data_IF_282510554992
#
_entry.id   IF_282510554992
#
_cell.length_a   1.000
_cell.length_b   1.000
_cell.length_c   1.000
_cell.angle_alpha   90.00
_cell.angle_beta   90.00
_cell.angle_gamma   90.00
#
_symmetry.space_group_name_H-M   'P 1'
#
loop_
_entity.id
_entity.type
_entity.pdbx_description
1 polymer ?
#
# COMPACT_ATOMS: atom_id res chain seq x y z
N UNK A 1 -33.54 18.47 5.29
CA UNK A 1 -33.77 17.91 4.01
C UNK A 1 -32.75 16.37 3.71
N UNK A 2 -32.93 15.14 4.12
CA UNK A 2 -32.40 13.96 4.23
C UNK A 2 -31.81 13.80 2.95
N UNK A 3 -30.89 13.72 2.45
CA UNK A 3 -30.31 13.08 0.85
C UNK A 3 -29.89 12.13 0.92
N UNK A 4 -31.15 11.14 0.43
CA UNK A 4 -31.09 9.75 0.32
C UNK A 4 -29.93 9.92 -0.90
N UNK A 5 -28.55 8.98 -0.54
CA UNK A 5 -27.61 8.34 -1.22
C UNK A 5 -27.90 6.95 -1.93
N UNK A 6 -28.78 6.38 -1.99
CA UNK A 6 -28.98 5.26 -2.52
C UNK A 6 -28.45 4.86 -4.11
N UNK A 7 -28.02 4.21 -4.11
CA UNK A 7 -27.46 3.26 -5.48
C UNK A 7 -26.04 4.00 -5.95
N UNK A 8 -25.86 5.05 -5.69
CA UNK A 8 -24.72 5.76 -6.29
C UNK A 8 -23.87 6.21 -4.99
N UNK A 9 -23.73 5.85 -4.10
CA UNK A 9 -22.69 5.51 -2.56
C UNK A 9 -22.36 4.82 -1.69
N UNK A 10 -23.60 3.60 -2.13
CA UNK A 10 -23.50 2.73 -1.39
C UNK A 10 -22.55 1.35 -1.06
N UNK A 11 -21.56 1.56 -2.06
CA UNK A 11 -19.97 0.87 -2.04
C UNK A 11 -19.09 1.51 -0.99
N UNK A 12 -19.36 3.04 -1.15
CA UNK A 12 -18.87 4.13 -0.44
C UNK A 12 -18.92 3.75 1.19
N UNK A 13 -20.22 3.72 1.21
CA UNK A 13 -20.56 3.65 2.68
C UNK A 13 -20.24 2.26 3.16
N UNK A 14 -20.08 1.21 2.43
CA UNK A 14 -19.54 -0.51 2.98
C UNK A 14 -18.03 -0.88 3.37
N UNK A 15 -17.38 0.39 2.12
CA UNK A 15 -16.14 0.65 1.86
C UNK A 15 -15.78 1.14 3.77
N UNK A 16 -16.34 2.21 3.62
CA UNK A 16 -15.78 3.01 5.14
C UNK A 16 -15.97 2.61 6.69
N UNK A 17 -17.07 1.69 6.70
CA UNK A 17 -17.43 0.75 7.61
C UNK A 17 -16.43 -0.49 7.91
N UNK A 18 -15.85 -1.12 6.50
CA UNK A 18 -15.26 -2.28 6.57
C UNK A 18 -13.92 -1.40 7.47
N UNK A 19 -13.46 -0.91 6.46
CA UNK A 19 -12.18 -0.02 6.69
C UNK A 19 -11.95 0.18 8.52
N UNK A 20 -13.43 0.91 8.76
CA UNK A 20 -13.33 1.03 10.26
C UNK A 20 -13.49 0.42 11.39
N UNK A 21 -13.76 -1.15 11.14
CA UNK A 21 -14.06 -2.13 11.30
C UNK A 21 -12.37 -2.63 11.70
N UNK A 22 -11.39 -2.80 9.98
CA UNK A 22 -10.14 -3.23 10.45
C UNK A 22 -9.42 -2.51 10.96
N UNK A 23 -9.34 -1.26 11.14
CA UNK A 23 -8.74 -0.48 11.66
C UNK A 23 -9.14 0.06 13.50
N UNK A 24 -10.19 -0.87 13.57
CA UNK A 24 -10.74 -0.34 15.07
C UNK A 24 -11.20 1.42 15.34
N UNK A 25 -12.10 1.72 14.78
CA UNK A 25 -12.33 2.80 14.53
C UNK A 25 -13.79 3.31 14.43
N UNK A 26 -14.09 3.87 16.10
CA UNK A 26 -15.78 3.86 15.70
C UNK A 26 -16.62 5.31 15.58
N UNK A 27 -15.72 6.16 14.72
CA UNK A 27 -15.98 7.28 13.39
C UNK A 27 -15.89 7.03 12.28
N UNK A 28 -16.56 7.34 11.38
CA UNK A 28 -16.24 7.52 9.81
C UNK A 28 -14.91 8.79 9.67
N UNK A 29 -14.94 9.87 10.63
CA UNK A 29 -13.30 10.54 10.20
C UNK A 29 -12.40 10.15 11.11
N UNK A 30 -12.54 9.38 12.48
CA UNK A 30 -11.43 8.82 12.48
C UNK A 30 -10.71 7.06 11.61
N UNK A 31 -11.20 6.65 11.01
CA UNK A 31 -11.50 5.73 10.12
C UNK A 31 -10.66 6.36 8.99
N UNK A 32 -10.95 7.11 8.10
CA UNK A 32 -10.22 8.30 7.46
C UNK A 32 -9.14 8.32 7.73
N UNK A 33 -8.75 8.98 8.83
CA UNK A 33 -7.78 9.47 9.25
C UNK A 33 -6.41 8.29 9.66
N UNK A 34 -7.35 7.70 10.33
CA UNK A 34 -6.27 6.36 10.77
C UNK A 34 -6.07 5.19 8.95
N UNK A 35 -7.02 5.52 8.00
CA UNK A 35 -6.66 4.84 6.96
C UNK A 35 -5.51 5.76 6.24
N UNK A 36 -5.31 7.10 6.03
CA UNK A 36 -4.50 8.16 5.64
C UNK A 36 -3.14 7.80 6.34
N UNK A 37 -3.09 7.74 7.69
CA UNK A 37 -2.00 7.18 8.33
C UNK A 37 -1.35 5.92 7.81
N UNK A 38 -2.26 4.91 7.95
CA UNK A 38 -2.16 3.54 7.36
C UNK A 38 -1.34 3.52 5.71
N UNK A 39 -1.99 4.30 5.12
CA UNK A 39 -1.53 4.43 3.77
C UNK A 39 -0.04 5.06 3.56
N UNK A 40 0.05 6.18 4.33
CA UNK A 40 1.34 6.38 4.64
C UNK A 40 2.49 5.21 5.02
N UNK A 41 2.50 4.91 6.01
CA UNK A 41 2.82 3.65 6.78
C UNK A 41 3.31 2.76 6.05
N UNK A 42 2.31 2.19 5.11
CA UNK A 42 2.57 0.64 4.09
C UNK A 42 3.43 1.36 2.79
N UNK A 43 3.01 2.71 2.37
CA UNK A 43 4.47 3.20 1.53
C UNK A 43 5.41 3.27 1.98
N UNK A 44 5.72 3.57 3.16
CA UNK A 44 7.29 3.79 3.61
C UNK A 44 7.55 2.11 3.86
N UNK A 45 6.91 1.73 4.95
CA UNK A 45 7.07 0.13 4.98
C UNK A 45 7.52 -0.88 3.51
N UNK A 46 6.54 -1.13 2.34
CA UNK A 46 6.97 -1.29 1.60
C UNK A 46 7.75 -1.21 0.98
N UNK A 47 7.99 0.64 0.60
CA UNK A 47 9.62 0.92 0.48
C UNK A 47 10.59 0.19 0.67
N UNK A 48 10.91 0.33 1.94
CA UNK A 48 11.84 -0.33 2.92
C UNK A 48 11.97 -1.49 2.95
N UNK A 49 10.52 -2.89 2.72
CA UNK A 49 10.32 -4.22 2.17
C UNK A 49 11.54 -4.22 1.25
N UNK A 50 11.52 -3.34 0.37
CA UNK A 50 12.03 -3.73 -1.29
C UNK A 50 13.76 -3.58 -1.03
N UNK A 51 13.92 -2.09 -0.26
CA UNK A 51 15.39 -1.82 -0.54
C UNK A 51 15.77 -2.64 0.33
N UNK A 52 15.54 -3.71 1.52
CA UNK A 52 15.96 -4.77 2.85
C UNK A 52 16.27 -6.09 1.71
N UNK A 53 15.19 -6.27 0.96
CA UNK A 53 15.11 -7.81 0.25
C UNK A 53 15.94 -7.06 -1.16
N UNK A 54 16.16 -6.14 -1.99
CA UNK A 54 17.14 -5.92 -2.44
C UNK A 54 18.90 -6.42 -2.69
N UNK A 55 19.17 -6.27 -1.31
CA UNK A 55 20.50 -6.86 -0.86
C UNK A 55 20.16 -8.25 -0.62
N UNK A 56 19.66 -9.19 -0.93
CA UNK A 56 19.09 -10.47 0.09
C UNK A 56 19.00 -11.32 -1.59
N UNK A 57 17.99 -10.79 -2.10
CA UNK A 57 17.35 -11.79 -3.37
C UNK A 57 17.53 -11.63 -4.68
N UNK A 58 18.41 -12.21 -5.70
CA UNK A 58 18.41 -12.53 -6.85
C UNK A 58 17.36 -11.34 -7.67
N UNK A 59 17.76 -10.57 -8.93
CA UNK A 59 16.45 -9.70 -9.40
C UNK A 59 15.24 -10.16 -10.07
N UNK A 60 15.65 -11.75 -9.94
CA UNK A 60 14.02 -11.94 -10.73
C UNK A 60 13.10 -11.95 -9.68
N UNK A 61 13.29 -12.87 -8.66
CA UNK A 61 12.64 -12.76 -7.22
C UNK A 61 12.11 -11.18 -6.26
N UNK A 62 13.16 -10.46 -6.85
CA UNK A 62 13.11 -9.41 -6.12
C UNK A 62 12.33 -8.42 -7.03
N UNK A 63 12.20 -8.84 -8.53
CA UNK A 63 11.23 -8.01 -8.99
C UNK A 63 9.33 -8.62 -8.54
N UNK A 64 9.48 -10.15 -8.77
CA UNK A 64 8.33 -10.73 -8.17
C UNK A 64 7.50 -10.07 -7.02
N UNK A 65 8.80 -10.05 -5.89
CA UNK A 65 8.24 -9.44 -4.57
C UNK A 65 7.84 -8.48 -4.74
N UNK A 66 8.39 -6.81 -5.76
CA UNK A 66 8.06 -5.88 -6.17
C UNK A 66 6.33 -5.91 -6.41
N UNK A 67 6.10 -6.79 -7.55
CA UNK A 67 4.76 -6.85 -8.05
C UNK A 67 3.72 -7.63 -6.88
N UNK A 68 4.13 -8.16 -5.93
CA UNK A 68 3.29 -8.93 -4.60
C UNK A 68 3.30 -7.44 -3.97
N UNK A 69 4.22 -6.81 -3.29
CA UNK A 69 3.55 -5.78 -2.69
C UNK A 69 2.84 -4.55 -3.18
N UNK A 70 3.12 -4.57 -4.40
CA UNK A 70 2.59 -3.32 -5.09
C UNK A 70 1.01 -3.69 -5.18
N UNK A 71 0.34 -2.45 -5.36
CA UNK A 71 -1.18 -2.81 -4.86
C UNK A 71 -1.43 -1.33 -6.64
N UNK A 72 -3.19 -1.44 -6.52
CA UNK A 72 -3.51 -0.75 -8.07
C UNK A 72 -3.47 0.91 -7.56
N UNK A 73 -3.07 1.41 -6.03
CA UNK A 73 -2.95 2.61 -5.86
C UNK A 73 -1.40 2.94 -5.22
N UNK A 74 -0.85 2.01 -5.17
CA UNK A 74 0.63 2.02 -4.63
C UNK A 74 1.60 1.39 -5.16
N UNK A 75 2.50 1.65 -6.27
CA UNK A 75 3.12 0.90 -6.92
C UNK A 75 4.68 1.14 -6.08
N UNK A 76 5.47 -0.34 -5.93
CA UNK A 76 6.73 -0.19 -5.94
C UNK A 76 7.83 -1.21 -6.32
N UNK A 77 8.88 -0.27 -7.07
CA UNK A 77 10.03 -0.54 -7.52
C UNK A 77 11.60 -1.00 -6.95
N UNK A 78 12.35 -2.05 -7.05
CA UNK A 78 13.40 -1.90 -6.98
C UNK A 78 14.17 -1.22 -7.58
N UNK A 79 15.28 -0.44 -7.22
CA UNK A 79 16.18 0.33 -7.87
C UNK A 79 17.79 -0.95 -7.75
N UNK A 80 17.65 -1.53 -8.67
CA UNK A 80 19.10 -2.43 -8.80
C UNK A 80 20.38 -1.31 -9.08
N UNK A 81 20.83 -0.83 -7.98
CA UNK A 81 22.71 -0.78 -7.84
C UNK A 81 22.91 -1.65 -8.67
N UNK A 82 23.22 -1.84 -9.69
CA UNK A 82 24.45 -3.01 -10.29
C UNK A 82 25.20 -2.54 -10.68
N UNK A 83 26.51 -2.40 -9.73
CA UNK A 83 27.66 -2.57 -9.16
C UNK A 83 28.46 -3.17 -9.99
N UNK A 84 28.30 -3.19 -11.28
CA UNK A 84 28.84 -3.98 -12.28
C UNK A 84 30.61 -3.24 -11.78
N UNK A 85 31.76 -4.09 -11.04
CA UNK A 85 33.00 -4.16 -11.56
C UNK A 85 33.16 -4.27 -12.73
N UNK A 86 34.14 -3.91 -13.40
CA UNK A 86 34.81 -4.09 -14.42
C UNK A 86 35.87 -5.38 -14.45
N UNK A 87 35.55 -6.80 -14.67
CA UNK A 87 36.39 -7.43 -14.55
C UNK A 87 38.23 -6.94 -15.25
N UNK A 88 39.12 -7.30 -14.66
CA UNK A 88 40.73 -6.99 -14.95
C UNK A 88 40.98 -7.11 -16.21
#
# INVERSE_FOLDING_TARGET
>A
MRINTDGKKAWRNDLYERTADVLGESTKAGAIDSACIHAKQDAEAKQEAIEYLSHRLPAAELEKAADILSTDELNVCACLDVNVKPDE
#
